data_IF_764087406280
#
_entry.id   IF_764087406280
#
_cell.length_a   1.000
_cell.length_b   1.000
_cell.length_c   1.000
_cell.angle_alpha   90.00
_cell.angle_beta   90.00
_cell.angle_gamma   90.00
#
_symmetry.space_group_name_H-M   'P 1'
#
loop_
_entity.id
_entity.type
_entity.pdbx_description
1 polymer ?
#
# COMPACT_ATOMS: atom_id res chain seq x y z
N UNK A 1 -15.37 17.64 71.64
CA UNK A 1 -16.19 16.97 70.44
C UNK A 1 -14.76 15.90 69.38
N UNK A 2 -13.70 15.71 69.63
CA UNK A 2 -12.45 15.48 68.73
C UNK A 2 -12.00 13.80 69.32
N UNK A 3 -12.75 12.95 70.56
CA UNK A 3 -11.51 12.21 71.00
C UNK A 3 -13.08 10.84 70.49
N UNK A 4 -13.78 10.57 69.38
CA UNK A 4 -14.35 9.43 68.93
C UNK A 4 -13.86 9.02 67.82
N UNK A 5 -13.17 9.81 67.02
CA UNK A 5 -12.44 8.94 65.69
C UNK A 5 -11.23 8.09 65.54
N UNK A 6 -10.38 7.86 66.66
CA UNK A 6 -9.42 6.83 67.06
C UNK A 6 -9.81 5.73 67.70
N UNK A 7 -11.17 5.26 67.95
CA UNK A 7 -11.89 4.33 68.31
C UNK A 7 -11.70 2.43 67.39
N UNK A 8 -12.09 3.33 66.38
CA UNK A 8 -12.27 2.86 64.87
C UNK A 8 -11.13 2.01 64.47
N UNK A 9 -9.63 2.71 64.52
CA UNK A 9 -9.02 2.16 64.01
C UNK A 9 -8.26 1.02 64.98
N UNK A 10 -8.29 1.34 66.50
CA UNK A 10 -7.35 0.22 67.60
C UNK A 10 -8.62 -0.81 67.59
N UNK A 11 -9.54 -1.11 66.95
CA UNK A 11 -10.35 -2.08 67.03
C UNK A 11 -10.19 -3.27 65.77
N UNK A 12 -9.22 -3.06 65.33
CA UNK A 12 -9.05 -4.19 63.92
C UNK A 12 -7.19 -4.40 64.28
N UNK A 13 -6.49 -3.88 65.24
CA UNK A 13 -5.13 -4.00 65.08
C UNK A 13 -4.98 -5.61 65.70
N UNK A 14 -5.83 -6.24 66.24
CA UNK A 14 -5.87 -7.29 67.16
C UNK A 14 -5.60 -8.40 66.19
N UNK A 15 -6.35 -8.19 65.29
CA UNK A 15 -6.35 -9.91 64.06
C UNK A 15 -5.18 -9.35 63.10
N UNK A 16 -4.36 -8.79 62.46
CA UNK A 16 -3.54 -8.55 61.74
C UNK A 16 -2.30 -10.31 61.96
N UNK A 17 -2.76 -11.10 61.17
CA UNK A 17 -1.80 -12.47 61.06
C UNK A 17 -0.62 -12.30 60.33
N UNK A 18 0.45 -12.44 60.24
CA UNK A 18 1.60 -12.43 59.89
C UNK A 18 1.77 -13.01 58.51
N UNK A 19 0.54 -13.79 58.85
CA UNK A 19 0.54 -14.32 57.14
C UNK A 19 -0.45 -13.28 56.33
N UNK A 20 -1.18 -12.67 56.44
CA UNK A 20 -1.85 -11.44 56.28
C UNK A 20 -1.02 -10.74 56.14
N UNK A 21 -0.39 -10.49 56.70
CA UNK A 21 0.88 -9.15 56.35
C UNK A 21 1.77 -9.67 55.04
N UNK A 22 2.29 -10.85 55.32
CA UNK A 22 2.89 -11.27 54.09
C UNK A 22 2.15 -11.52 52.87
N UNK A 23 0.96 -11.83 52.74
CA UNK A 23 0.51 -11.80 51.00
C UNK A 23 0.18 -10.15 50.81
N UNK A 24 -0.34 -8.88 51.67
CA UNK A 24 0.29 -7.62 51.36
C UNK A 24 1.29 -7.50 50.49
N UNK A 25 2.40 -7.78 51.06
CA UNK A 25 3.46 -7.59 50.40
C UNK A 25 3.73 -8.00 49.28
N UNK A 26 3.60 -9.65 49.22
CA UNK A 26 3.49 -10.01 47.62
C UNK A 26 2.69 -9.29 46.60
N UNK A 27 1.70 -9.18 47.09
CA UNK A 27 0.59 -8.61 46.07
C UNK A 27 1.55 -7.14 46.01
N UNK A 28 1.93 -6.31 46.74
CA UNK A 28 2.41 -4.98 46.35
C UNK A 28 3.79 -5.22 45.69
N UNK A 29 4.58 -6.01 45.56
CA UNK A 29 5.70 -6.59 45.02
C UNK A 29 5.37 -6.93 43.39
N UNK A 30 4.54 -7.84 43.62
CA UNK A 30 3.86 -8.00 42.43
C UNK A 30 3.43 -6.56 41.40
N UNK A 31 2.71 -6.23 41.89
CA UNK A 31 2.67 -4.69 41.58
C UNK A 31 3.46 -4.07 40.83
N UNK A 32 4.55 -3.45 41.91
CA UNK A 32 5.76 -2.68 41.45
C UNK A 32 6.20 -3.08 40.43
N UNK A 33 6.93 -4.81 40.18
CA UNK A 33 7.49 -5.09 39.44
C UNK A 33 6.68 -5.14 37.60
N UNK A 34 5.25 -5.31 38.11
CA UNK A 34 4.64 -5.64 36.85
C UNK A 34 4.73 -3.85 36.04
N UNK A 35 4.71 -2.85 37.10
CA UNK A 35 4.46 -1.77 36.66
C UNK A 35 5.83 -1.32 35.76
N UNK A 36 7.22 -1.95 36.38
CA UNK A 36 8.40 -1.72 35.78
C UNK A 36 8.66 -2.61 34.40
N UNK A 37 7.97 -3.52 34.54
CA UNK A 37 8.31 -4.16 33.29
C UNK A 37 7.26 -3.37 32.06
N UNK A 38 6.26 -2.49 32.46
CA UNK A 38 5.07 -1.96 31.48
C UNK A 38 6.24 -0.79 30.97
N UNK A 39 6.88 -0.18 31.83
CA UNK A 39 7.76 0.60 31.39
C UNK A 39 8.86 0.81 30.77
N UNK A 40 9.15 -0.43 30.51
CA UNK A 40 11.05 -1.05 30.59
C UNK A 40 10.51 -0.91 28.77
N UNK A 41 9.15 -1.93 28.79
CA UNK A 41 8.95 -2.25 27.26
C UNK A 41 8.33 -1.15 26.18
N UNK A 42 7.91 -0.05 27.11
CA UNK A 42 7.05 1.25 26.22
C UNK A 42 8.19 2.08 25.59
N UNK A 43 9.52 1.95 27.00
CA UNK A 43 11.05 2.63 26.19
C UNK A 43 11.59 1.80 25.43
N UNK A 44 11.42 0.56 25.31
CA UNK A 44 11.97 -0.26 24.59
C UNK A 44 11.20 -0.49 22.86
N UNK A 45 9.91 -0.17 22.70
CA UNK A 45 8.98 -0.08 21.63
C UNK A 45 9.43 1.38 20.98
N UNK A 46 9.37 2.42 21.78
CA UNK A 46 9.05 3.73 20.83
C UNK A 46 11.14 3.58 20.88
N UNK A 47 12.15 3.74 21.35
CA UNK A 47 13.62 3.38 20.47
C UNK A 47 13.14 1.74 18.96
N UNK A 48 12.71 1.23 19.59
CA UNK A 48 13.08 0.63 18.24
C UNK A 48 12.21 1.53 16.64
N UNK A 49 10.54 1.98 17.61
CA UNK A 49 9.99 3.01 16.31
C UNK A 49 10.85 4.14 15.62
N UNK A 50 11.32 4.59 16.28
CA UNK A 50 12.49 5.11 15.81
C UNK A 50 13.51 4.99 15.14
N UNK A 51 14.27 4.01 15.59
CA UNK A 51 14.79 3.08 14.56
C UNK A 51 14.10 2.86 12.96
N UNK A 52 12.94 2.14 13.29
CA UNK A 52 12.54 1.77 11.98
C UNK A 52 12.28 3.08 11.22
N UNK A 53 12.02 4.25 11.87
CA UNK A 53 11.82 5.17 11.00
C UNK A 53 12.44 5.91 10.08
N UNK A 54 13.87 6.38 10.86
CA UNK A 54 14.67 6.45 10.67
C UNK A 54 15.46 5.32 8.93
N UNK A 55 15.33 3.78 9.18
CA UNK A 55 15.64 2.76 8.46
C UNK A 55 14.65 2.94 7.22
N UNK A 56 13.66 3.15 7.45
CA UNK A 56 12.71 3.57 6.16
C UNK A 56 12.95 4.84 5.45
N UNK A 57 13.53 5.94 6.11
CA UNK A 57 13.33 6.95 5.56
C UNK A 57 14.97 7.43 4.90
N UNK A 58 15.98 6.06 5.36
CA UNK A 58 17.69 5.49 4.48
C UNK A 58 17.00 5.00 3.24
N UNK A 59 16.29 3.87 3.37
CA UNK A 59 16.34 3.56 2.35
C UNK A 59 14.96 4.44 0.88
N UNK A 60 14.30 4.90 1.75
CA UNK A 60 13.80 6.04 0.56
C UNK A 60 15.26 7.05 0.34
N UNK A 61 15.61 7.32 0.90
CA UNK A 61 16.16 7.99 -0.03
C UNK A 61 17.46 7.48 -0.75
N UNK A 62 17.73 6.32 -0.75
CA UNK A 62 18.70 5.47 -1.31
C UNK A 62 18.05 5.33 -2.71
N UNK A 63 16.57 4.36 -2.39
CA UNK A 63 15.92 4.11 -3.61
C UNK A 63 16.04 5.88 -4.72
N UNK A 64 16.38 6.80 -3.86
CA UNK A 64 15.67 8.32 -4.95
C UNK A 64 16.99 7.90 -5.50
N UNK A 65 18.24 8.03 -5.24
CA UNK A 65 19.24 8.48 -5.14
C UNK A 65 20.03 7.07 -6.31
N UNK A 66 19.20 6.13 -5.95
CA UNK A 66 19.65 5.06 -7.35
C UNK A 66 18.82 5.27 -8.51
N UNK A 67 17.71 6.06 -8.30
CA UNK A 67 16.70 6.29 -9.84
C UNK A 67 17.38 7.69 -10.32
N UNK A 68 17.60 8.25 -9.80
CA UNK A 68 18.74 9.86 -10.10
C UNK A 68 20.06 8.99 -10.85
N UNK A 69 20.63 8.21 -10.31
CA UNK A 69 21.59 7.76 -11.44
C UNK A 69 21.25 6.87 -12.22
N UNK A 70 20.41 5.94 -12.51
CA UNK A 70 19.52 5.02 -13.57
C UNK A 70 19.27 6.44 -14.65
N UNK A 71 18.84 7.25 -14.52
CA UNK A 71 18.24 8.77 -15.01
C UNK A 71 18.87 9.10 -16.03
N UNK A 72 20.69 9.51 -15.35
CA UNK A 72 21.47 10.44 -15.22
C UNK A 72 22.36 9.50 -16.37
N UNK A 73 22.53 8.39 -16.03
CA UNK A 73 23.33 7.35 -16.64
C UNK A 73 22.66 7.13 -18.16
N UNK A 74 20.82 7.30 -18.13
CA UNK A 74 20.19 6.78 -19.48
C UNK A 74 19.99 7.77 -20.35
N UNK A 75 20.25 9.61 -19.57
CA UNK A 75 20.73 10.82 -20.38
C UNK A 75 22.19 10.81 -20.80
N UNK A 76 22.86 10.16 -20.31
CA UNK A 76 24.61 9.64 -20.72
C UNK A 76 25.09 9.45 -22.14
N UNK A 77 23.63 8.01 -22.26
CA UNK A 77 23.68 7.58 -23.70
C UNK A 77 24.17 8.08 -24.75
N UNK A 78 24.51 7.21 -25.74
CA UNK A 78 24.64 7.75 -26.67
C UNK A 78 23.43 7.92 -28.03
N UNK A 79 22.68 6.95 -27.72
CA UNK A 79 21.12 6.50 -27.90
C UNK A 79 20.30 7.95 -27.75
N UNK A 80 20.22 8.19 -26.38
CA UNK A 80 19.22 9.26 -25.59
C UNK A 80 19.67 10.56 -26.57
N UNK A 81 20.88 10.72 -26.16
CA UNK A 81 21.71 12.03 -26.98
C UNK A 81 21.19 12.05 -28.71
N UNK A 82 21.49 11.51 -29.28
CA UNK A 82 21.38 11.03 -30.69
C UNK A 82 19.53 11.79 -30.76
N UNK A 83 18.80 10.86 -30.16
CA UNK A 83 17.49 11.16 -30.31
C UNK A 83 17.09 12.41 -29.64
N UNK A 84 17.54 12.98 -28.43
CA UNK A 84 17.29 14.40 -28.28
C UNK A 84 17.69 15.52 -29.54
N UNK A 85 19.10 15.05 -29.87
CA UNK A 85 19.90 15.76 -31.34
C UNK A 85 18.80 16.29 -32.34
N UNK A 86 18.38 14.92 -32.21
CA UNK A 86 17.30 14.70 -33.55
C UNK A 86 15.80 15.26 -33.88
N UNK A 87 15.22 15.49 -32.02
CA UNK A 87 14.14 15.99 -31.77
C UNK A 87 14.17 17.49 -31.87
N UNK A 88 15.29 17.96 -31.29
CA UNK A 88 15.57 19.56 -30.94
C UNK A 88 16.17 20.10 -32.31
N UNK A 89 16.73 19.22 -33.17
CA UNK A 89 17.26 20.26 -34.91
C UNK A 89 16.56 19.79 -35.36
N UNK A 90 15.44 18.93 -35.30
CA UNK A 90 14.51 18.61 -36.78
C UNK A 90 15.73 17.74 -37.70
N UNK A 91 16.49 17.23 -37.71
CA UNK A 91 17.60 16.83 -38.21
C UNK A 91 17.72 15.53 -38.38
N UNK A 92 17.49 14.41 -39.28
CA UNK A 92 17.81 13.30 -39.24
C UNK A 92 19.35 12.58 -39.83
N UNK A 93 19.99 11.69 -39.35
CA UNK A 93 20.95 11.29 -39.59
C UNK A 93 21.21 10.63 -40.94
N UNK A 94 22.87 10.83 -41.38
CA UNK A 94 22.70 10.63 -43.39
C UNK A 94 21.98 8.97 -43.51
N UNK A 95 21.11 9.00 -44.11
CA UNK A 95 20.67 7.59 -44.40
C UNK A 95 18.78 7.46 -44.26
N UNK A 96 18.45 8.80 -42.94
CA UNK A 96 16.78 8.62 -42.58
C UNK A 96 16.42 9.70 -43.17
N UNK A 97 15.03 9.49 -43.42
CA UNK A 97 14.40 10.37 -44.42
C UNK A 97 12.91 10.62 -43.29
N UNK A 98 12.76 12.04 -43.05
CA UNK A 98 11.84 12.81 -41.87
C UNK A 98 10.67 12.92 -43.20
N UNK A 99 9.63 11.92 -43.05
CA UNK A 99 8.23 12.37 -43.87
C UNK A 99 7.45 13.25 -43.07
N UNK A 100 7.19 14.42 -43.65
CA UNK A 100 6.50 15.39 -42.86
C UNK A 100 5.29 15.48 -43.52
N UNK A 101 4.06 14.55 -42.86
CA UNK A 101 2.85 14.19 -43.48
C UNK A 101 2.03 15.67 -42.83
N UNK A 102 1.11 16.10 -44.23
CA UNK A 102 0.04 17.24 -44.39
C UNK A 102 -0.57 16.99 -43.06
N UNK A 103 -0.99 17.98 -42.49
CA UNK A 103 -2.15 17.73 -41.31
C UNK A 103 -3.56 16.57 -41.99
N UNK A 104 -3.48 16.09 -41.36
CA UNK A 104 -4.13 14.47 -41.36
C UNK A 104 -5.61 15.11 -42.30
N UNK A 105 -6.02 14.70 -43.22
CA UNK A 105 -7.54 14.85 -43.93
C UNK A 105 -8.70 14.91 -42.70
N UNK A 106 -9.65 15.67 -42.84
CA UNK A 106 -11.11 15.34 -41.63
C UNK A 106 -11.92 13.80 -41.80
N UNK A 107 -11.26 13.24 -42.69
CA UNK A 107 -11.45 11.76 -42.67
C UNK A 107 -10.83 11.00 -41.47
N UNK A 108 -9.50 11.07 -41.64
CA UNK A 108 -8.40 10.78 -41.25
C UNK A 108 -8.43 11.08 -39.39
N UNK A 109 -8.91 11.77 -39.11
CA UNK A 109 -9.29 12.84 -38.41
C UNK A 109 -10.38 12.06 -37.47
N UNK A 110 -11.44 11.84 -37.59
CA UNK A 110 -12.93 11.40 -37.68
C UNK A 110 -12.66 9.82 -37.21
N UNK A 111 -11.50 9.12 -37.88
CA UNK A 111 -10.95 7.63 -37.71
C UNK A 111 -10.06 7.74 -36.78
N UNK A 112 -8.91 8.40 -36.40
CA UNK A 112 -8.39 8.44 -35.34
C UNK A 112 -9.02 8.79 -33.53
N UNK A 113 -10.51 9.48 -33.95
CA UNK A 113 -11.29 9.49 -32.55
C UNK A 113 -12.21 8.62 -32.60
N UNK A 114 -12.19 7.54 -33.79
CA UNK A 114 -12.80 5.87 -33.68
C UNK A 114 -11.90 4.89 -33.65
N UNK A 115 -10.69 5.47 -33.23
CA UNK A 115 -9.59 4.51 -32.83
C UNK A 115 -9.25 4.85 -32.02
N UNK A 116 -9.31 5.70 -31.30
CA UNK A 116 -9.05 6.04 -29.74
C UNK A 116 -9.87 4.00 -28.91
N UNK A 117 -9.66 3.13 -29.85
CA UNK A 117 -9.61 1.99 -29.26
C UNK A 117 -9.25 1.67 -28.23
N UNK A 118 -9.52 2.46 -26.62
CA UNK A 118 -9.50 0.78 -25.45
C UNK A 118 -8.91 -0.11 -26.40
N UNK A 119 -7.92 -0.95 -25.43
CA UNK A 119 -7.48 -2.12 -26.37
C UNK A 119 -8.56 -3.68 -26.58
N UNK A 120 -9.80 -3.26 -26.02
CA UNK A 120 -10.85 -4.48 -25.51
C UNK A 120 -12.05 -4.06 -26.88
N UNK A 121 -12.02 -3.24 -28.06
CA UNK A 121 -12.77 -3.57 -29.36
C UNK A 121 -12.31 -4.33 -30.35
N UNK A 122 -12.33 -5.64 -30.04
CA UNK A 122 -11.99 -6.70 -31.09
C UNK A 122 -12.90 -7.47 -30.34
N UNK A 123 -14.41 -7.45 -29.81
CA UNK A 123 -15.27 -8.24 -30.06
C UNK A 123 -16.79 -7.50 -30.24
N UNK A 124 -17.26 -7.29 -30.95
CA UNK A 124 -18.39 -7.00 -31.56
C UNK A 124 -19.30 -7.97 -32.04
N UNK A 125 -19.78 -8.40 -31.30
CA UNK A 125 -21.29 -9.20 -31.01
C UNK A 125 -21.45 -10.22 -30.05
N UNK A 126 -22.58 -9.44 -28.99
CA UNK A 126 -23.55 -10.33 -28.77
C UNK A 126 -24.11 -9.27 -27.32
N UNK A 127 -25.67 -8.79 -27.68
CA UNK A 127 -26.33 -8.74 -26.64
C UNK A 127 -25.86 -7.98 -25.53
N UNK A 128 -26.13 -6.35 -24.95
CA UNK A 128 -26.84 -5.83 -23.92
C UNK A 128 -27.43 -6.88 -23.03
N UNK A 129 -25.57 -6.95 -21.81
CA UNK A 129 -26.08 -7.39 -20.08
C UNK A 129 -25.29 -6.83 -19.55
N UNK A 130 -25.87 -5.69 -18.71
CA UNK A 130 -25.54 -4.49 -17.36
C UNK A 130 -25.14 -5.49 -16.40
N UNK A 131 -24.06 -6.10 -16.99
CA UNK A 131 -22.78 -6.98 -15.65
C UNK A 131 -22.04 -6.63 -15.18
N UNK A 132 -22.15 -6.34 -13.53
CA UNK A 132 -21.07 -5.55 -13.35
C UNK A 132 -19.54 -5.88 -13.58
N UNK A 133 -18.42 -5.43 -13.61
CA UNK A 133 -17.09 -5.74 -13.96
C UNK A 133 -16.78 -7.38 -13.30
N UNK A 134 -17.55 -7.14 -12.05
CA UNK A 134 -16.70 -8.44 -10.90
C UNK A 134 -17.45 -9.24 -11.27
N UNK A 135 -18.83 -9.17 -11.97
CA UNK A 135 -19.43 -10.58 -12.34
C UNK A 135 -18.71 -10.77 -13.44
N UNK A 136 -18.25 -10.39 -14.33
CA UNK A 136 -17.04 -10.83 -15.72
C UNK A 136 -16.05 -11.25 -15.41
N UNK A 137 -15.58 -10.69 -13.94
CA UNK A 137 -14.05 -11.54 -13.40
C UNK A 137 -14.31 -12.96 -12.81
N UNK A 138 -15.11 -12.96 -12.15
CA UNK A 138 -15.74 -14.48 -11.52
C UNK A 138 -16.15 -15.40 -12.40
N UNK A 139 -16.53 -14.82 -13.41
CA UNK A 139 -17.48 -15.78 -14.57
C UNK A 139 -16.57 -16.39 -15.46
N UNK A 140 -15.00 -15.19 -15.95
CA UNK A 140 -13.81 -15.63 -16.25
C UNK A 140 -12.75 -16.72 -15.65
N UNK A 141 -12.77 -16.38 -14.29
CA UNK A 141 -11.63 -16.65 -13.46
C UNK A 141 -12.20 -18.55 -12.99
N UNK A 142 -13.58 -18.54 -12.92
CA UNK A 142 -14.24 -19.88 -12.28
C UNK A 142 -14.17 -20.66 -13.68
N UNK A 143 -14.85 -20.04 -14.74
CA UNK A 143 -14.87 -20.63 -16.46
C UNK A 143 -16.68 -21.48 -16.56
N UNK A 144 -17.57 -20.28 -15.81
CA UNK A 144 -19.01 -20.57 -16.27
C UNK A 144 -19.10 -20.31 -17.73
N UNK A 145 -19.07 -21.24 -18.83
CA UNK A 145 -19.75 -21.52 -20.05
C UNK A 145 -20.90 -20.91 -20.24
N UNK A 146 -21.56 -20.18 -20.60
CA UNK A 146 -22.82 -19.82 -20.72
C UNK A 146 -23.35 -20.82 -21.85
N UNK A 147 -22.45 -21.99 -22.82
CA UNK A 147 -22.99 -22.82 -23.76
C UNK A 147 -23.52 -24.47 -22.59
N UNK A 148 -22.96 -24.38 -21.43
CA UNK A 148 -23.88 -25.32 -20.53
C UNK A 148 -25.14 -25.69 -20.42
N UNK A 149 -25.94 -24.09 -20.36
CA UNK A 149 -27.45 -24.29 -20.17
C UNK A 149 -28.30 -24.46 -21.16
N UNK A 150 -27.90 -25.10 -22.52
CA UNK A 150 -28.68 -25.22 -23.58
C UNK A 150 -29.12 -26.97 -23.39
N UNK A 151 -28.12 -27.52 -23.29
CA UNK A 151 -28.09 -29.03 -23.05
C UNK A 151 -29.39 -29.85 -21.85
N UNK A 152 -29.86 -29.10 -21.41
CA UNK A 152 -30.18 -29.69 -19.96
C UNK A 152 -31.57 -28.92 -20.36
N UNK A 153 -32.29 -28.34 -21.24
CA UNK A 153 -33.75 -27.89 -21.52
C UNK A 153 -34.19 -29.07 -22.26
N UNK A 154 -33.50 -30.39 -22.81
CA UNK A 154 -34.29 -31.18 -23.57
C UNK A 154 -34.32 -32.72 -23.21
N UNK A 155 -34.84 -32.60 -21.50
CA UNK A 155 -35.20 -33.78 -20.96
C UNK A 155 -36.31 -33.98 -19.94
#
# INVERSE_FOLDING_TARGET
MINQTWGFLNKHQDKINIYTLGYIVIIIFFFYTVWGSISAMQRNYLMQRQLTEKELQLKLVKLQVENLELEKAYYQTDEYKDLSARTNMGLATNGESVLILPPNSEMASKIEDKISISPNVLLQDTAKVDESNFSQWKKFLFGENPLKDEKNKDK
#
